data_IF_256710284914
#
_entry.id   IF_256710284914
#
_cell.length_a   1.000
_cell.length_b   1.000
_cell.length_c   1.000
_cell.angle_alpha   90.00
_cell.angle_beta   90.00
_cell.angle_gamma   90.00
#
_symmetry.space_group_name_H-M   'P 1'
#
loop_
_entity.id
_entity.type
_entity.pdbx_description
1 polymer ?
#
# COMPACT_ATOMS: atom_id res chain seq x y z
N UNK A 1 -23.20 4.75 -22.09
CA UNK A 1 -21.80 4.40 -22.67
C UNK A 1 -20.75 5.02 -21.90
N UNK A 2 -20.03 4.86 -21.07
CA UNK A 2 -19.07 3.85 -20.80
C UNK A 2 -19.17 3.27 -19.54
N UNK A 3 -19.27 2.32 -18.99
CA UNK A 3 -18.96 1.84 -17.31
C UNK A 3 -17.44 1.70 -17.57
N UNK A 4 -16.80 2.87 -16.87
CA UNK A 4 -15.10 2.77 -17.01
C UNK A 4 -15.15 1.63 -15.61
N UNK A 5 -14.78 0.70 -15.67
CA UNK A 5 -13.96 -0.19 -14.46
C UNK A 5 -12.89 0.18 -14.61
N UNK A 6 -12.61 1.30 -13.56
CA UNK A 6 -11.53 1.68 -13.45
C UNK A 6 -11.55 0.77 -12.05
N UNK A 7 -11.00 -0.41 -12.29
CA UNK A 7 -10.29 -1.03 -10.57
C UNK A 7 -9.80 -0.47 -9.88
N UNK A 8 -10.07 -0.17 -8.88
CA UNK A 8 -9.33 0.34 -7.87
C UNK A 8 -7.91 -0.07 -7.42
N UNK A 9 -7.02 1.11 -7.74
CA UNK A 9 -5.35 0.45 -8.29
C UNK A 9 -5.25 -0.03 -6.76
N UNK A 10 -4.31 -1.05 -6.67
CA UNK A 10 -3.88 -2.10 -5.70
C UNK A 10 -3.53 -1.41 -4.13
N UNK A 11 -2.78 0.01 -4.65
CA UNK A 11 -2.59 0.69 -3.64
C UNK A 11 -3.56 2.28 -3.09
N UNK A 12 -4.92 1.99 -3.46
CA UNK A 12 -5.99 3.05 -2.84
C UNK A 12 -6.41 1.86 -2.17
N UNK A 13 -6.73 0.38 -2.45
CA UNK A 13 -7.13 -0.67 -1.23
C UNK A 13 -6.02 -0.83 -0.01
N UNK A 14 -4.73 -0.71 -0.71
CA UNK A 14 -3.99 -0.56 0.47
C UNK A 14 -4.11 0.12 1.62
N UNK A 15 -4.60 1.67 1.08
CA UNK A 15 -5.14 2.76 1.85
C UNK A 15 -5.68 2.63 3.10
N UNK A 16 -7.19 2.02 2.61
CA UNK A 16 -8.23 1.41 2.97
C UNK A 16 -7.58 0.38 4.55
N UNK A 17 -6.70 -0.41 3.70
CA UNK A 17 -6.15 -1.17 4.57
C UNK A 17 -4.99 -0.64 6.18
N UNK A 18 -4.30 0.15 5.72
CA UNK A 18 -4.06 0.92 6.24
C UNK A 18 -4.48 1.41 7.66
N UNK A 19 -6.24 2.41 7.79
CA UNK A 19 -6.62 2.51 8.71
C UNK A 19 -6.21 3.91 9.05
N UNK A 20 -5.67 3.95 10.47
CA UNK A 20 -5.56 5.43 11.62
C UNK A 20 -4.18 5.06 11.54
N UNK A 21 -3.48 4.32 10.92
CA UNK A 21 -1.71 4.56 10.94
C UNK A 21 -0.96 5.46 9.63
N UNK A 22 -0.02 6.48 10.07
CA UNK A 22 0.16 7.31 9.69
C UNK A 22 0.82 6.43 8.39
N UNK A 23 1.28 7.07 6.98
CA UNK A 23 2.10 6.33 5.81
C UNK A 23 3.68 6.50 6.25
N UNK A 24 3.48 7.55 7.41
CA UNK A 24 5.36 7.63 7.32
C UNK A 24 5.57 6.15 8.46
N UNK A 25 4.69 6.01 9.75
CA UNK A 25 4.55 4.69 10.05
C UNK A 25 4.54 3.84 10.12
N UNK A 26 4.00 3.25 8.78
CA UNK A 26 3.36 2.30 8.01
C UNK A 26 4.93 2.01 7.03
N UNK A 27 5.42 3.18 6.71
CA UNK A 27 7.22 2.84 6.18
C UNK A 27 7.86 2.08 6.39
N UNK A 28 7.80 2.77 8.14
CA UNK A 28 9.16 2.48 8.95
C UNK A 28 8.24 1.13 9.21
N UNK A 29 7.06 0.22 9.72
CA UNK A 29 7.19 -0.70 10.02
C UNK A 29 7.20 -1.39 8.97
N UNK A 30 7.28 -1.20 7.29
CA UNK A 30 7.21 -2.15 6.62
C UNK A 30 9.11 -1.78 6.12
N UNK A 31 9.63 -1.21 6.93
CA UNK A 31 11.02 -0.80 6.14
C UNK A 31 10.94 -0.22 4.61
N UNK A 32 10.02 0.19 4.28
CA UNK A 32 10.19 1.12 3.03
C UNK A 32 10.17 2.42 3.39
N UNK A 33 10.99 3.53 2.03
CA UNK A 33 10.56 4.89 2.05
C UNK A 33 9.17 5.44 2.29
N UNK A 34 9.00 6.31 2.91
CA UNK A 34 7.83 7.33 2.64
C UNK A 34 7.29 7.48 1.76
N UNK A 35 8.19 8.12 0.99
CA UNK A 35 7.98 8.42 -0.64
C UNK A 35 7.45 7.11 -1.46
N UNK A 36 8.18 5.81 -1.68
CA UNK A 36 7.68 4.54 -2.07
C UNK A 36 6.62 4.38 -1.86
N UNK A 37 5.86 4.48 -1.11
CA UNK A 37 4.82 3.73 -0.42
C UNK A 37 3.95 4.91 -0.21
N UNK A 38 3.94 6.37 -0.15
CA UNK A 38 2.96 7.50 -0.79
C UNK A 38 2.41 7.35 -2.53
N UNK A 39 3.67 6.57 -3.18
CA UNK A 39 3.05 6.74 -4.29
C UNK A 39 2.30 5.46 -4.73
N UNK A 40 2.56 4.69 -3.91
CA UNK A 40 1.43 3.03 -4.36
C UNK A 40 0.43 3.43 -4.02
N UNK A 41 0.53 4.08 -2.65
CA UNK A 41 -0.90 4.59 -2.01
C UNK A 41 -1.76 5.60 -2.90
N UNK A 42 -1.32 6.41 -3.85
CA UNK A 42 -1.64 7.42 -4.72
C UNK A 42 -2.21 7.06 -5.81
N UNK A 43 -1.87 5.35 -6.12
CA UNK A 43 -1.86 5.00 -7.67
C UNK A 43 -0.80 5.15 -8.52
N UNK A 44 0.50 5.81 -8.51
CA UNK A 44 1.39 6.63 -9.25
C UNK A 44 2.37 5.15 -9.14
N UNK A 45 2.62 4.14 -8.60
CA UNK A 45 3.41 3.27 -8.68
C UNK A 45 2.82 1.47 -8.48
N UNK A 46 2.60 0.76 -8.90
CA UNK A 46 2.36 -0.25 -9.30
C UNK A 46 3.01 -1.29 -7.77
N UNK A 47 2.71 -1.84 -6.95
CA UNK A 47 3.57 -3.21 -6.23
C UNK A 47 4.58 -4.16 -6.48
N UNK A 48 5.25 -4.07 -6.56
CA UNK A 48 6.67 -4.74 -6.73
C UNK A 48 6.75 -6.45 -6.18
N UNK A 49 7.33 -7.25 -6.47
CA UNK A 49 7.11 -8.36 -5.64
C UNK A 49 8.07 -8.63 -4.78
N UNK A 50 9.05 -7.63 -4.17
CA UNK A 50 9.62 -7.04 -3.28
C UNK A 50 8.50 -6.53 -2.09
N UNK A 51 7.92 -5.46 -2.73
CA UNK A 51 6.86 -4.66 -1.67
C UNK A 51 5.96 -5.39 -1.22
N UNK A 52 5.76 -6.99 -2.28
CA UNK A 52 4.22 -7.61 -1.55
C UNK A 52 4.71 -8.42 -0.41
N UNK A 53 6.18 -9.22 -0.18
CA UNK A 53 6.52 -9.54 0.49
C UNK A 53 6.57 -8.65 2.09
N UNK A 54 7.14 -7.36 1.96
CA UNK A 54 7.04 -6.46 2.96
C UNK A 54 5.84 -6.30 3.35
N UNK A 55 4.57 -6.37 2.84
CA UNK A 55 3.58 -6.26 2.98
C UNK A 55 3.22 -7.37 3.68
N UNK A 56 3.35 -8.57 3.28
CA UNK A 56 3.09 -10.16 4.23
C UNK A 56 3.86 -10.35 5.40
N UNK A 57 4.97 -9.27 5.70
CA UNK A 57 5.90 -9.44 6.73
C UNK A 57 5.20 -8.40 7.75
N UNK A 58 4.82 -7.12 7.52
CA UNK A 58 4.22 -6.36 8.14
C UNK A 58 2.73 -6.59 8.33
N UNK A 59 2.13 -7.33 8.09
CA UNK A 59 0.68 -7.58 8.07
C UNK A 59 0.47 -8.59 9.28
N UNK A 60 1.81 -9.31 8.95
CA UNK A 60 1.85 -11.18 10.17
C UNK A 60 2.11 -10.40 11.50
N UNK A 61 2.11 -9.08 11.76
CA UNK A 61 2.04 -8.72 13.31
C UNK A 61 0.79 -8.81 14.32
N UNK A 62 -0.37 -9.61 13.82
CA UNK A 62 -1.80 -10.01 14.24
C UNK A 62 -1.46 -11.23 14.55
N UNK A 63 -1.00 -12.19 15.48
CA UNK A 63 -1.02 -13.82 16.11
C UNK A 63 -0.41 -13.00 17.40
#
# INVERSE_FOLDING_TARGET
MIRMHNPAHPGEVLREFLGDITVTEAAHRLHVTRVSLSRILNGANGISADMALRLENGTRYER
#
